data_IF_553872535352
#
_entry.id   IF_553872535352
#
_cell.length_a   1.000
_cell.length_b   1.000
_cell.length_c   1.000
_cell.angle_alpha   90.00
_cell.angle_beta   90.00
_cell.angle_gamma   90.00
#
_symmetry.space_group_name_H-M   'P 1'
#
loop_
_entity.id
_entity.type
_entity.pdbx_description
1 polymer ?
#
# COMPACT_ATOMS: atom_id res chain seq x y z
N UNK A 1 34.35 -31.64 -13.41
CA UNK A 1 33.94 -30.36 -12.64
C UNK A 1 32.58 -29.64 -12.33
N UNK A 2 31.83 -30.63 -12.10
CA UNK A 2 30.27 -29.97 -12.67
C UNK A 2 30.02 -28.82 -11.93
N UNK A 3 29.56 -27.84 -13.02
CA UNK A 3 29.10 -26.43 -12.11
C UNK A 3 27.74 -26.55 -12.04
N UNK A 4 27.30 -26.75 -10.12
CA UNK A 4 25.84 -26.65 -10.34
C UNK A 4 25.48 -25.52 -10.40
N UNK A 5 24.41 -24.76 -11.33
CA UNK A 5 23.96 -23.58 -11.44
C UNK A 5 22.58 -23.71 -10.20
N UNK A 6 22.87 -23.30 -8.89
CA UNK A 6 21.38 -22.86 -8.62
C UNK A 6 21.13 -21.68 -8.76
N UNK A 7 19.78 -22.32 -9.51
CA UNK A 7 18.36 -20.96 -10.10
C UNK A 7 18.01 -20.36 -8.34
N UNK A 8 17.98 -19.18 -8.02
CA UNK A 8 17.27 -18.54 -7.03
C UNK A 8 15.52 -18.53 -7.52
N UNK A 9 15.13 -19.11 -6.25
CA UNK A 9 13.14 -19.10 -6.48
C UNK A 9 13.50 -17.96 -5.73
N UNK A 10 13.01 -16.91 -6.65
CA UNK A 10 12.35 -15.40 -6.58
C UNK A 10 10.80 -16.34 -5.55
N UNK A 11 10.41 -15.73 -3.86
CA UNK A 11 9.36 -15.60 -3.86
C UNK A 11 8.68 -15.01 -3.57
N UNK A 12 8.05 -14.71 -4.97
CA UNK A 12 6.79 -13.79 -5.24
C UNK A 12 5.92 -13.57 -3.91
N UNK A 13 5.74 -12.12 -3.56
CA UNK A 13 4.85 -12.09 -2.09
C UNK A 13 3.83 -11.44 -3.08
N UNK A 14 2.75 -12.32 -3.28
CA UNK A 14 1.07 -11.98 -3.76
C UNK A 14 0.38 -10.89 -2.14
N UNK A 15 -0.17 -9.79 -3.14
CA UNK A 15 -0.90 -9.09 -1.92
C UNK A 15 -1.90 -10.07 -1.29
N UNK A 16 -2.97 -9.21 -0.26
CA UNK A 16 -3.94 -9.78 0.20
C UNK A 16 -5.01 -10.33 -1.18
N UNK A 17 -6.00 -10.92 -1.04
CA UNK A 17 -6.27 -11.20 -2.91
C UNK A 17 -7.88 -10.45 -2.49
N UNK A 18 -8.15 -9.62 -1.69
CA UNK A 18 -9.38 -8.78 -1.66
C UNK A 18 -9.15 -7.83 -1.60
N UNK A 19 -10.18 -6.52 -1.88
CA UNK A 19 -10.16 -5.35 -2.07
C UNK A 19 -10.43 -4.82 -0.65
N UNK A 20 -9.16 -3.91 -0.82
CA UNK A 20 -8.87 -3.14 0.50
C UNK A 20 -9.95 -2.39 1.32
N UNK A 21 -10.68 -1.56 0.33
CA UNK A 21 -12.03 -1.15 0.54
C UNK A 21 -12.95 -1.66 1.35
N UNK A 22 -12.84 -2.83 1.27
CA UNK A 22 -13.80 -3.93 1.58
C UNK A 22 -13.63 -4.94 2.72
N UNK A 23 -12.20 -4.48 3.09
CA UNK A 23 -11.91 -5.54 4.96
C UNK A 23 -12.37 -4.76 5.39
N UNK A 24 -13.37 -6.21 6.13
CA UNK A 24 -13.60 -6.25 7.71
C UNK A 24 -12.97 -5.30 8.33
N UNK A 25 -13.83 -4.18 9.33
CA UNK A 25 -13.44 -3.28 10.24
C UNK A 25 -11.91 -2.11 9.76
N UNK A 26 -11.64 -2.07 7.87
CA UNK A 26 -11.08 -0.96 7.72
C UNK A 26 -11.57 0.73 8.22
N UNK A 27 -10.98 1.06 8.86
CA UNK A 27 -11.30 2.49 9.13
C UNK A 27 -11.07 3.41 8.57
N UNK A 28 -9.66 3.82 7.77
CA UNK A 28 -9.24 4.61 6.67
C UNK A 28 -8.11 4.31 6.25
N UNK A 29 -7.28 4.75 5.61
CA UNK A 29 -6.25 4.86 4.59
C UNK A 29 -5.15 6.11 5.19
N UNK A 30 -4.27 6.08 5.57
CA UNK A 30 -3.08 7.30 5.42
C UNK A 30 -2.23 6.59 4.84
N UNK A 31 -1.82 7.91 4.39
CA UNK A 31 -0.27 8.20 3.59
C UNK A 31 0.26 9.10 4.76
N UNK A 32 1.49 8.63 4.23
CA UNK A 32 2.89 9.31 5.43
C UNK A 32 3.67 10.02 4.49
N UNK A 33 4.19 11.54 4.75
CA UNK A 33 5.73 11.71 4.13
C UNK A 33 6.24 12.13 5.42
N UNK A 34 7.84 11.76 5.14
CA UNK A 34 8.81 12.44 6.20
C UNK A 34 10.04 13.39 5.23
N UNK A 35 9.58 14.60 5.58
CA UNK A 35 10.54 15.32 4.75
C UNK A 35 11.52 16.66 6.27
N UNK A 36 10.60 17.15 6.86
CA UNK A 36 10.92 18.18 8.21
C UNK A 36 10.22 17.57 9.43
N UNK A 37 9.85 16.25 9.46
CA UNK A 37 8.54 15.57 10.45
C UNK A 37 8.37 14.45 9.40
N UNK A 38 7.18 14.20 9.96
CA UNK A 38 6.34 12.93 9.64
C UNK A 38 5.15 13.23 9.78
N UNK A 39 4.55 13.91 8.54
CA UNK A 39 2.85 14.25 8.39
C UNK A 39 2.37 13.42 7.67
N UNK A 40 1.01 13.56 7.89
CA UNK A 40 0.01 12.02 6.99
C UNK A 40 -1.11 13.24 6.73
N UNK A 41 -1.92 12.48 5.35
CA UNK A 41 -3.19 12.34 5.41
C UNK A 41 -4.05 10.84 5.27
N UNK A 42 -4.99 11.60 5.62
CA UNK A 42 -5.86 10.53 5.65
C UNK A 42 -7.56 10.02 4.99
N UNK A 43 -7.95 9.35 4.64
CA UNK A 43 -8.88 8.88 3.84
C UNK A 43 -9.86 7.73 4.31
N UNK A 44 -11.09 8.37 4.18
CA UNK A 44 -12.03 7.37 4.33
C UNK A 44 -12.04 5.94 3.29
N UNK A 45 -12.12 4.67 3.16
CA UNK A 45 -11.90 3.22 2.66
C UNK A 45 -12.92 3.92 1.27
N UNK A 46 -14.21 4.30 1.37
CA UNK A 46 -14.99 4.86 0.33
C UNK A 46 -14.81 6.38 -0.42
N UNK A 47 -13.96 6.86 0.09
CA UNK A 47 -13.54 8.50 -0.24
C UNK A 47 -13.41 8.17 -1.65
N UNK A 48 -13.95 9.92 -2.45
CA UNK A 48 -13.74 10.05 -3.37
C UNK A 48 -12.43 9.83 -4.24
N UNK A 49 -11.43 10.31 -2.91
CA UNK A 49 -10.02 10.84 -3.70
C UNK A 49 -9.77 9.74 -3.80
N UNK A 50 -9.83 8.06 -3.10
CA UNK A 50 -9.06 6.72 -3.08
C UNK A 50 -9.90 6.20 -4.15
N UNK A 51 -10.87 6.39 -4.28
CA UNK A 51 -11.68 5.60 -5.27
C UNK A 51 -11.48 5.36 -6.68
N UNK A 52 -11.15 6.59 -6.88
CA UNK A 52 -11.23 7.17 -8.51
C UNK A 52 -9.79 7.94 -8.45
N UNK A 53 -8.75 7.56 -9.58
CA UNK A 53 -7.31 8.08 -9.81
C UNK A 53 -7.90 9.62 -10.35
N UNK A 54 -7.43 10.72 -10.54
CA UNK A 54 -7.17 12.11 -11.12
C UNK A 54 -7.06 11.74 -12.92
N UNK A 55 -7.49 12.76 -13.19
CA UNK A 55 -7.04 12.72 -14.99
C UNK A 55 -5.50 14.34 -14.48
N UNK A 56 -4.72 13.49 -15.96
CA UNK A 56 -4.04 14.63 -15.73
C UNK A 56 -4.51 15.99 -16.77
N UNK A 57 -3.57 16.70 -15.98
CA UNK A 57 -2.26 17.13 -15.36
C UNK A 57 -2.48 17.34 -13.37
N UNK A 58 -1.74 17.17 -12.72
CA UNK A 58 -2.09 17.39 -11.57
C UNK A 58 -1.34 18.52 -11.52
N UNK A 59 -2.36 19.63 -10.25
CA UNK A 59 -2.13 21.28 -10.68
C UNK A 59 -2.67 21.05 -9.05
N UNK A 60 -2.79 22.78 -8.67
CA UNK A 60 -3.55 23.01 -7.65
C UNK A 60 -4.53 23.05 -7.03
N UNK A 61 -5.43 22.80 -8.28
CA UNK A 61 -6.81 22.81 -8.17
C UNK A 61 -6.88 21.24 -8.50
N UNK A 62 -6.18 20.65 -9.00
CA UNK A 62 -6.23 18.75 -9.31
C UNK A 62 -5.46 18.18 -8.54
N UNK A 63 -5.95 17.82 -7.51
CA UNK A 63 -5.25 16.86 -6.04
C UNK A 63 -5.70 16.43 -5.34
N UNK A 64 -5.51 15.18 -4.70
CA UNK A 64 -5.91 14.76 -3.50
C UNK A 64 -5.28 15.30 -1.96
N UNK A 65 -3.89 15.70 -2.36
CA UNK A 65 -3.25 16.09 -1.28
C UNK A 65 -1.85 16.79 -1.17
N UNK A 66 -1.08 17.52 -0.84
CA UNK A 66 0.12 18.39 -0.89
C UNK A 66 1.10 18.70 0.44
N UNK A 67 1.84 18.16 0.81
CA UNK A 67 2.71 18.26 1.70
C UNK A 67 3.98 19.84 2.01
N UNK A 68 4.13 19.90 0.23
CA UNK A 68 5.03 21.13 0.27
C UNK A 68 4.03 21.62 -1.30
N UNK A 69 4.03 23.21 -1.08
CA UNK A 69 3.45 23.75 -2.64
C UNK A 69 4.13 23.37 -3.57
N UNK A 70 3.63 22.84 -4.34
CA UNK A 70 4.11 22.79 -5.95
C UNK A 70 4.43 20.96 -6.05
N UNK A 71 3.79 20.64 -4.92
CA UNK A 71 4.20 19.00 -5.15
C UNK A 71 2.66 18.84 -4.79
N UNK A 72 2.07 17.86 -5.56
CA UNK A 72 0.56 17.45 -6.38
C UNK A 72 0.66 15.97 -6.10
N UNK A 73 -0.30 15.12 -5.18
CA UNK A 73 -0.46 13.79 -5.16
C UNK A 73 -1.83 13.14 -5.55
N UNK A 74 -2.08 12.10 -5.86
CA UNK A 74 -3.26 11.60 -6.00
C UNK A 74 -3.34 10.03 -5.79
N UNK A 75 -3.67 9.32 -4.52
CA UNK A 75 -4.04 8.22 -4.33
C UNK A 75 -5.23 7.63 -4.43
N UNK A 76 -4.96 6.40 -5.02
CA UNK A 76 -6.00 5.45 -4.96
C UNK A 76 -5.67 3.76 -5.05
N UNK A 77 -6.91 3.08 -5.01
CA UNK A 77 -7.03 2.08 -5.52
C UNK A 77 -6.77 1.67 -6.88
N UNK A 78 -5.47 -0.04 -6.60
CA UNK A 78 -5.19 -0.12 -7.82
C UNK A 78 -4.66 -1.57 -7.68
N UNK A 79 -4.69 -2.06 -9.11
CA UNK A 79 -4.01 -3.17 -9.19
C UNK A 79 -2.45 -3.73 -8.79
N UNK A 80 -1.81 -4.58 -9.25
CA UNK A 80 -0.40 -4.78 -9.10
C UNK A 80 1.09 -3.97 -9.84
N UNK A 81 -0.34 -3.19 -10.95
CA UNK A 81 0.79 -2.54 -12.01
C UNK A 81 0.72 -1.50 -12.09
N UNK A 82 -0.52 -1.05 -10.63
CA UNK A 82 -0.95 0.66 -10.29
C UNK A 82 -1.67 1.24 -11.84
N UNK A 83 -2.43 0.34 -12.13
CA UNK A 83 -3.93 0.75 -12.82
C UNK A 83 -4.88 0.90 -12.04
N UNK A 84 -6.05 1.79 -11.55
CA UNK A 84 -6.53 2.09 -11.48
C UNK A 84 -7.73 0.98 -10.86
N UNK A 85 -8.27 0.52 -9.84
CA UNK A 85 -9.33 -0.38 -9.90
C UNK A 85 -9.93 -0.18 -8.60
N UNK A 86 -10.55 0.19 -8.38
CA UNK A 86 -11.69 0.91 -7.53
C UNK A 86 -12.42 -0.33 -6.34
N UNK A 87 -11.77 -1.72 -6.64
CA UNK A 87 -11.51 -2.22 -5.72
C UNK A 87 -10.36 -3.66 -5.83
N UNK A 88 -9.22 -2.82 -6.18
CA UNK A 88 -7.96 -2.88 -5.96
C UNK A 88 -7.51 -3.59 -4.79
N UNK A 89 -6.28 -4.27 -4.40
CA UNK A 89 -5.75 -4.70 -3.52
C UNK A 89 -4.36 -4.25 -3.27
N UNK A 90 -3.55 -3.25 -3.78
CA UNK A 90 -3.17 -2.40 -3.70
C UNK A 90 -3.42 -0.70 -3.59
N UNK A 91 -2.61 -0.22 -2.66
CA UNK A 91 -2.60 1.36 -2.75
C UNK A 91 -1.58 1.96 -3.70
N UNK A 92 -1.65 3.08 -4.42
CA UNK A 92 -1.20 3.57 -5.57
C UNK A 92 -0.63 5.23 -5.14
N UNK A 93 -0.07 5.83 -5.55
CA UNK A 93 0.58 7.03 -5.22
C UNK A 93 1.15 7.32 -6.09
N UNK A 94 0.51 8.64 -6.78
CA UNK A 94 1.19 9.24 -8.15
C UNK A 94 1.05 10.11 -7.82
N UNK A 95 2.49 11.23 -7.92
CA UNK A 95 2.48 12.96 -8.09
C UNK A 95 3.04 13.68 -9.22
N UNK A 96 3.13 14.74 -9.30
CA UNK A 96 3.81 16.15 -10.09
C UNK A 96 4.15 17.04 -9.24
N UNK A 97 5.94 16.83 -9.43
CA UNK A 97 6.50 17.79 -9.19
C UNK A 97 7.89 18.32 -9.86
N UNK A 98 7.58 19.55 -10.69
CA UNK A 98 8.14 19.89 -11.79
C UNK A 98 9.24 20.60 -11.58
N UNK A 99 9.80 20.76 -10.50
CA UNK A 99 10.98 21.54 -9.83
C UNK A 99 12.59 20.96 -9.53
N UNK A 100 12.90 21.18 -10.85
CA UNK A 100 14.71 20.50 -10.61
C UNK A 100 15.22 21.42 -9.75
N UNK A 101 15.49 21.11 -8.81
CA UNK A 101 16.93 21.65 -8.09
C UNK A 101 16.43 21.99 -6.71
N UNK A 102 15.81 20.96 -5.93
CA UNK A 102 16.16 20.92 -4.68
C UNK A 102 17.20 19.82 -4.29
N UNK A 103 17.58 20.36 -3.20
CA UNK A 103 18.97 18.83 -3.33
C UNK A 103 18.49 17.67 -2.01
N UNK A 104 17.36 18.00 -1.73
CA UNK A 104 15.92 17.23 -0.56
C UNK A 104 15.89 16.15 -1.37
N UNK A 105 15.85 15.54 -2.88
CA UNK A 105 15.00 15.43 -3.39
C UNK A 105 13.64 15.44 -3.51
N UNK A 106 12.80 14.20 -4.23
CA UNK A 106 10.93 14.87 -4.22
C UNK A 106 10.81 13.48 -3.60
N UNK A 107 8.94 13.78 -3.42
CA UNK A 107 7.81 12.87 -3.31
C UNK A 107 8.45 11.63 -2.25
N UNK A 108 8.45 11.92 -0.76
CA UNK A 108 9.24 11.43 0.39
C UNK A 108 8.16 10.60 1.19
N UNK A 109 7.39 9.64 0.38
CA UNK A 109 6.44 9.05 1.22
C UNK A 109 6.90 8.02 1.79
N UNK A 110 6.80 7.77 2.89
CA UNK A 110 7.82 7.03 4.15
C UNK A 110 7.09 5.82 3.72
N UNK A 111 5.47 6.21 4.62
CA UNK A 111 4.55 4.36 4.73
C UNK A 111 3.02 4.99 4.15
N UNK A 112 2.52 3.63 3.56
CA UNK A 112 1.07 3.41 3.71
C UNK A 112 0.73 2.77 4.65
N UNK A 113 -0.37 2.82 5.62
CA UNK A 113 -0.96 2.71 6.47
C UNK A 113 -2.49 2.12 6.59
N UNK A 114 -2.93 1.00 6.60
CA UNK A 114 -4.28 0.94 7.02
C UNK A 114 -4.32 1.15 8.08
N UNK A 115 -5.52 1.53 8.36
CA UNK A 115 -5.84 1.90 10.16
C UNK A 115 -7.83 1.39 10.28
N UNK A 116 -7.47 0.10 11.42
CA UNK A 116 -8.59 -0.78 11.61
C UNK A 116 -9.40 -0.18 12.84
N UNK A 117 -10.97 -0.43 13.23
CA UNK A 117 -11.21 -0.44 14.23
C UNK A 117 -10.31 -1.08 15.58
N UNK A 118 -10.70 -0.40 16.98
CA UNK A 118 -9.77 -0.63 17.64
C UNK A 118 -8.47 -0.73 17.72
N UNK A 119 -8.21 0.51 16.94
CA UNK A 119 -6.79 0.75 17.13
C UNK A 119 -5.45 0.16 16.80
N UNK A 120 -6.36 -1.09 15.53
CA UNK A 120 -5.18 -1.82 14.79
C UNK A 120 -4.71 -1.61 13.54
N UNK A 121 -3.69 -1.47 13.29
CA UNK A 121 -2.90 -0.94 11.90
C UNK A 121 -2.29 -1.34 11.33
N UNK A 122 -2.12 -2.03 10.14
CA UNK A 122 -1.40 -2.96 8.91
C UNK A 122 -0.62 -1.45 8.46
N UNK A 123 0.95 -1.63 8.44
CA UNK A 123 1.53 -0.53 7.26
C UNK A 123 1.86 -1.49 6.37
N UNK A 124 2.24 -0.84 5.06
CA UNK A 124 2.71 -1.61 3.64
C UNK A 124 3.97 -2.45 4.05
N UNK A 125 3.62 -3.84 3.30
CA UNK A 125 4.93 -4.45 3.14
C UNK A 125 5.85 -4.56 2.12
N UNK A 126 5.40 -4.21 0.98
CA UNK A 126 6.15 -4.66 -0.15
C UNK A 126 5.90 -3.03 -1.08
N UNK A 127 7.35 -2.89 -2.03
CA UNK A 127 6.40 -1.92 -3.33
C UNK A 127 6.33 -3.25 -4.88
N UNK A 128 4.90 -3.11 -5.11
CA UNK A 128 4.76 -3.87 -6.24
C UNK A 128 5.13 -3.77 -8.08
N UNK A 129 4.89 -2.05 -7.65
CA UNK A 129 5.60 -1.41 -8.84
C UNK A 129 5.78 -0.37 -8.75
N UNK A 130 6.86 0.42 -9.21
CA UNK A 130 7.31 1.36 -9.14
C UNK A 130 7.46 2.37 -10.63
N UNK A 131 7.76 3.51 -10.53
CA UNK A 131 8.29 4.72 -10.89
C UNK A 131 8.98 5.72 -10.83
N UNK A 132 9.73 6.35 -10.98
CA UNK A 132 10.81 7.68 -9.96
C UNK A 132 10.16 8.70 -10.85
N UNK A 133 10.41 9.45 -10.86
CA UNK A 133 10.66 11.08 -11.80
C UNK A 133 11.34 11.03 -12.26
N UNK A 134 11.21 11.82 -14.29
CA UNK A 134 12.07 11.68 -15.06
C UNK A 134 13.13 12.61 -14.58
N UNK A 135 13.08 13.21 -13.55
CA UNK A 135 14.46 14.03 -13.55
C UNK A 135 14.91 13.10 -12.32
N UNK A 136 15.53 12.30 -12.33
CA UNK A 136 16.76 11.90 -10.81
C UNK A 136 17.69 11.17 -11.65
N UNK A 137 18.89 11.82 -11.17
CA UNK A 137 20.23 11.73 -11.46
C UNK A 137 20.96 11.32 -10.39
N UNK A 138 20.54 10.76 -9.58
CA UNK A 138 21.27 10.20 -8.48
C UNK A 138 21.20 11.38 -7.02
N UNK A 139 21.84 11.25 -6.39
CA UNK A 139 21.48 11.48 -5.31
C UNK A 139 22.38 13.34 -5.24
N UNK A 140 21.62 14.35 -4.93
CA UNK A 140 21.09 14.01 -3.99
C UNK A 140 19.48 13.99 -4.47
N UNK A 141 19.12 14.22 -6.02
CA UNK A 141 17.81 14.27 -5.71
C UNK A 141 16.95 12.92 -6.42
N UNK A 142 17.39 11.83 -6.38
CA UNK A 142 16.79 10.74 -5.94
C UNK A 142 17.78 9.50 -5.44
N UNK A 143 17.16 8.44 -4.95
CA UNK A 143 18.22 7.17 -4.09
C UNK A 143 17.35 5.91 -4.73
N UNK A 144 18.02 5.41 -6.00
CA UNK A 144 17.97 4.42 -6.52
C UNK A 144 17.95 2.93 -5.33
N UNK A 145 16.08 2.38 -4.92
CA UNK A 145 16.30 1.40 -4.03
C UNK A 145 15.90 2.05 -2.88
N UNK A 146 15.24 3.05 -2.51
CA UNK A 146 15.05 3.95 -1.73
C UNK A 146 13.08 3.96 -1.71
N UNK A 147 12.78 3.34 -2.64
CA UNK A 147 11.16 2.84 -2.49
C UNK A 147 10.87 2.07 -1.55
N UNK A 148 12.07 1.05 -1.38
CA UNK A 148 11.37 -0.02 -0.63
C UNK A 148 11.64 0.57 1.25
N UNK A 149 12.20 2.11 1.61
CA UNK A 149 11.85 2.83 2.56
C UNK A 149 10.50 3.43 2.37
N UNK A 150 9.31 3.48 1.41
CA UNK A 150 8.04 3.43 1.67
C UNK A 150 7.55 2.26 2.18
N UNK A 151 7.93 1.12 2.90
CA UNK A 151 7.51 -0.24 2.98
C UNK A 151 7.80 -1.16 4.39
N UNK A 152 8.80 -0.19 4.91
CA UNK A 152 10.34 -0.77 5.90
C UNK A 152 9.58 -0.39 7.07
N UNK A 153 8.26 -0.04 7.16
CA UNK A 153 7.42 -0.13 8.50
C UNK A 153 8.22 1.21 9.24
N UNK A 154 8.83 1.87 8.92
CA UNK A 154 9.64 2.92 10.18
C UNK A 154 9.39 4.59 9.40
N UNK A 155 8.33 5.15 10.00
CA UNK A 155 7.99 6.37 9.29
C UNK A 155 9.03 7.18 9.81
N UNK A 156 10.18 7.10 10.20
CA UNK A 156 11.31 8.12 10.21
C UNK A 156 12.28 7.86 9.31
N UNK A 157 12.14 6.71 8.29
CA UNK A 157 12.73 7.10 6.75
C UNK A 157 12.85 7.88 5.89
N UNK A 158 13.46 7.88 5.22
CA UNK A 158 13.33 9.39 3.94
C UNK A 158 13.57 8.88 2.65
N UNK A 159 12.33 8.47 2.24
CA UNK A 159 12.66 7.76 0.63
C UNK A 159 12.55 8.89 -0.50
N UNK A 160 13.67 9.03 -1.63
CA UNK A 160 13.67 10.47 -2.52
C UNK A 160 13.31 9.57 -4.06
N UNK A 161 12.39 9.93 -4.64
CA UNK A 161 11.75 9.92 -5.99
C UNK A 161 12.27 10.13 -6.80
N UNK A 162 12.95 11.25 -6.97
CA UNK A 162 13.41 12.59 -8.26
C UNK A 162 12.21 13.73 -7.88
N UNK A 163 11.84 14.18 -9.16
CA UNK A 163 11.07 15.00 -9.87
C UNK A 163 10.31 14.75 -11.05
N UNK A 164 9.61 14.98 -11.44
CA UNK A 164 8.42 14.75 -12.49
C UNK A 164 9.23 15.85 -13.65
N UNK A 165 9.14 15.50 -14.77
CA UNK A 165 9.62 16.78 -16.16
C UNK A 165 9.05 17.96 -16.09
N UNK A 166 10.11 19.10 -15.77
CA UNK A 166 9.69 20.42 -16.58
C UNK A 166 8.48 20.84 -17.78
N UNK A 167 8.82 20.04 -18.38
CA UNK A 167 8.27 19.96 -19.85
C UNK A 167 6.85 19.00 -20.25
N UNK A 168 6.93 17.98 -19.41
CA UNK A 168 5.43 17.18 -19.68
C UNK A 168 4.73 17.20 -18.48
N UNK A 169 3.98 18.00 -18.25
CA UNK A 169 2.28 18.35 -17.24
C UNK A 169 1.70 17.07 -16.73
N UNK A 170 1.80 16.00 -17.60
CA UNK A 170 1.17 14.18 -17.40
C UNK A 170 2.28 13.26 -17.04
N UNK A 171 3.38 13.68 -17.18
CA UNK A 171 4.55 12.64 -16.00
C UNK A 171 3.87 12.81 -14.79
N UNK A 172 4.14 11.34 -14.11
CA UNK A 172 3.89 11.44 -12.95
C UNK A 172 4.71 10.20 -12.39
N UNK A 173 5.09 10.26 -11.10
CA UNK A 173 5.99 9.60 -10.40
C UNK A 173 5.27 8.62 -9.85
N UNK A 174 5.45 7.17 -9.43
CA UNK A 174 4.49 6.05 -9.44
C UNK A 174 4.89 5.20 -8.05
N UNK A 175 4.34 5.04 -6.44
CA UNK A 175 4.86 4.08 -5.44
C UNK A 175 3.02 3.52 -5.86
N UNK A 176 3.44 2.01 -6.35
CA UNK A 176 2.33 1.05 -6.01
C UNK A 176 2.90 -0.26 -4.54
N UNK A 177 1.90 0.30 -3.45
CA UNK A 177 2.09 -0.54 -2.29
C UNK A 177 1.17 -1.89 -1.64
N UNK A 178 1.60 -2.63 -1.52
CA UNK A 178 1.16 -4.16 -0.97
C UNK A 178 1.32 -4.32 0.50
N UNK A 179 0.23 -5.29 1.08
CA UNK A 179 -0.43 -5.39 1.98
C UNK A 179 -0.09 -7.28 2.07
N UNK A 180 0.43 -7.63 2.88
CA UNK A 180 1.13 -9.43 3.66
C UNK A 180 -0.45 -9.36 4.29
N UNK A 181 -0.38 -8.62 5.52
CA UNK A 181 -0.74 -8.61 6.96
C UNK A 181 -2.54 -8.41 7.41
N UNK A 182 -3.08 -8.36 5.92
CA UNK A 182 -5.09 -7.98 6.31
C UNK A 182 -5.69 -9.46 6.34
N UNK A 183 -5.12 -10.48 6.02
CA UNK A 183 -6.34 -11.77 6.33
C UNK A 183 -6.36 -12.00 8.16
N UNK A 184 -5.20 -11.83 8.89
CA UNK A 184 -4.66 -12.04 10.53
C UNK A 184 -5.82 -11.62 11.18
N UNK A 185 -6.07 -9.83 10.20
CA UNK A 185 -7.11 -8.83 11.35
C UNK A 185 -8.44 -9.03 10.95
N UNK A 186 -9.17 -9.99 10.55
CA UNK A 186 -10.41 -10.31 9.64
C UNK A 186 -10.63 -11.17 10.63
N UNK A 187 -10.14 -11.51 11.34
CA UNK A 187 -10.66 -12.96 12.73
C UNK A 187 -12.13 -12.80 12.62
N UNK A 188 -12.90 -13.81 11.76
CA UNK A 188 -13.92 -14.70 11.99
C UNK A 188 -13.81 -15.15 13.03
N UNK A 189 -14.74 -15.23 14.48
CA UNK A 189 -14.39 -15.53 15.53
C UNK A 189 -14.67 -17.40 15.16
N UNK A 190 -13.43 -18.18 14.85
CA UNK A 190 -13.79 -19.64 14.56
C UNK A 190 -14.89 -20.34 15.74
N UNK A 191 -16.56 -21.00 15.47
CA UNK A 191 -16.92 -21.72 16.53
C UNK A 191 -15.33 -22.84 16.88
N UNK A 192 -15.72 -22.16 18.53
CA UNK A 192 -14.43 -22.35 19.07
C UNK A 192 -14.73 -24.15 19.32
N UNK A 193 -13.97 -24.77 18.66
CA UNK A 193 -13.24 -26.61 18.50
C UNK A 193 -14.41 -27.35 19.46
N UNK A 194 -14.72 -26.87 20.78
CA UNK A 194 -15.46 -27.60 21.65
C UNK A 194 -17.10 -27.62 20.78
N UNK A 195 -17.44 -26.49 20.33
CA UNK A 195 -18.79 -26.66 19.81
C UNK A 195 -19.03 -27.53 18.80
N UNK A 196 -17.99 -27.69 17.60
CA UNK A 196 -17.95 -28.94 16.98
C UNK A 196 -18.02 -30.18 17.27
N UNK A 197 -16.99 -30.26 18.55
CA UNK A 197 -16.30 -31.79 19.19
C UNK A 197 -17.95 -32.10 19.87
N UNK A 198 -18.61 -31.30 20.46
CA UNK A 198 -20.14 -31.59 21.51
C UNK A 198 -20.84 -31.94 20.40
N UNK A 199 -21.05 -31.35 18.92
CA UNK A 199 -22.18 -31.59 18.28
C UNK A 199 -21.57 -32.90 17.44
N UNK A 200 -20.65 -33.67 17.54
CA UNK A 200 -19.74 -34.52 16.91
C UNK A 200 -20.06 -35.97 17.95
N UNK A 201 -19.72 -35.74 19.75
CA UNK A 201 -19.74 -36.44 20.58
C UNK A 201 -21.39 -37.02 20.84
N UNK A 202 -22.48 -35.91 20.58
CA UNK A 202 -24.07 -35.91 20.48
C UNK A 202 -24.63 -36.83 19.57
N UNK A 203 -24.15 -36.66 18.59
CA UNK A 203 -24.57 -37.60 17.74
C UNK A 203 -24.11 -39.22 17.54
N UNK A 204 -22.69 -39.94 18.05
CA UNK A 204 -22.24 -40.84 18.13
C UNK A 204 -23.17 -41.57 19.95
N UNK A 205 -23.40 -40.73 20.66
CA UNK A 205 -24.14 -40.90 21.70
C UNK A 205 -25.60 -41.58 21.55
N UNK A 206 -26.36 -40.66 21.11
CA UNK A 206 -27.44 -41.05 20.32
C UNK A 206 -27.68 -42.25 19.04
N UNK A 207 -26.71 -42.61 18.45
CA UNK A 207 -26.53 -44.01 17.31
C UNK A 207 -25.88 -45.11 18.71
N UNK A 208 -25.27 -45.50 19.56
CA UNK A 208 -25.05 -46.27 20.51
C UNK A 208 -26.00 -46.40 21.15
N UNK A 209 -27.29 -45.93 21.78
CA UNK A 209 -28.45 -46.27 22.37
C UNK A 209 -29.48 -47.48 21.40
N UNK A 210 -29.26 -47.83 20.12
CA UNK A 210 -30.42 -48.46 19.41
C UNK A 210 -30.02 -49.76 19.23
N UNK A 211 -29.43 -50.54 19.89
CA UNK A 211 -29.45 -51.85 19.72
C UNK A 211 -29.97 -52.23 21.38
N UNK A 212 -30.76 -52.92 21.73
CA UNK A 212 -31.45 -53.61 22.71
C UNK A 212 -31.77 -55.33 21.89
#
# INVERSE_FOLDING_TARGET
MTMAIALPLAVQTTAWAAPIRNTANLVSVTIFEATFGVVGTTYAPNAPQITARRAGPLTSTNFDFSFFAGEYYDVFYSDAAGAPDANGSYVTVEGVWPAPGQNSGGFNIAEIRLNFAGNVTDFADFVASFAYGSVCSGAPTCLVGSENLAVDQNLSTFPRFGFTSPTNPNERFRLTAGFNGISDLAEVPEPAPFLLAAAGLGAIGLLRRRKA
#
